data_IF_241391109651
#
_entry.id   IF_241391109651
#
_cell.length_a   1.000
_cell.length_b   1.000
_cell.length_c   1.000
_cell.angle_alpha   90.00
_cell.angle_beta   90.00
_cell.angle_gamma   90.00
#
_symmetry.space_group_name_H-M   'P 1'
#
loop_
_entity.id
_entity.type
_entity.pdbx_description
1 polymer ?
#
# COMPACT_ATOMS: atom_id res chain seq x y z
N UNK A 1 13.61 12.80 -54.12
CA UNK A 1 12.90 12.75 -53.62
C UNK A 1 12.95 12.02 -51.69
N UNK A 2 12.16 13.32 -51.16
CA UNK A 2 12.71 13.96 -49.51
C UNK A 2 12.31 12.50 -49.17
N UNK A 3 13.05 12.92 -47.99
CA UNK A 3 12.97 11.77 -46.56
C UNK A 3 11.82 11.65 -46.04
N UNK A 4 11.66 11.09 -45.19
CA UNK A 4 10.65 10.97 -44.33
C UNK A 4 11.07 9.79 -43.18
N UNK A 5 11.75 10.32 -41.68
CA UNK A 5 11.39 9.40 -41.42
C UNK A 5 10.12 9.26 -40.31
N UNK A 6 9.46 8.10 -39.82
CA UNK A 6 7.92 8.25 -39.19
C UNK A 6 8.87 7.45 -38.02
N UNK A 7 8.30 8.57 -36.83
CA UNK A 7 7.93 8.49 -35.36
C UNK A 7 9.06 7.19 -34.36
N UNK A 8 9.68 7.75 -34.20
CA UNK A 8 10.04 7.19 -32.57
C UNK A 8 8.06 7.79 -31.89
N UNK A 9 7.77 6.70 -31.60
CA UNK A 9 6.87 6.62 -30.65
C UNK A 9 7.17 6.85 -29.22
N UNK A 10 6.87 8.36 -29.11
CA UNK A 10 7.16 9.14 -27.64
C UNK A 10 6.34 8.13 -26.70
N UNK A 11 7.15 7.39 -26.06
CA UNK A 11 7.03 7.02 -24.45
C UNK A 11 5.75 7.70 -23.63
N UNK A 12 4.56 7.64 -23.72
CA UNK A 12 3.77 8.54 -23.19
C UNK A 12 4.04 8.10 -21.35
N UNK A 13 4.46 9.29 -20.56
CA UNK A 13 4.91 8.89 -19.34
C UNK A 13 4.13 7.95 -18.50
N UNK A 14 4.87 6.72 -17.77
CA UNK A 14 4.42 6.71 -16.58
C UNK A 14 3.50 7.22 -15.55
N UNK A 15 2.45 7.56 -15.36
CA UNK A 15 1.91 8.91 -15.10
C UNK A 15 1.16 8.11 -13.65
N UNK A 16 2.38 8.03 -12.61
CA UNK A 16 2.03 7.70 -11.09
C UNK A 16 0.40 7.95 -10.80
N UNK A 17 -0.30 7.34 -9.92
CA UNK A 17 -1.06 7.48 -9.28
C UNK A 17 -0.99 8.86 -8.46
N UNK A 18 -2.15 9.81 -8.40
CA UNK A 18 -2.38 10.65 -7.71
C UNK A 18 -1.70 10.78 -6.22
N UNK A 19 -2.02 9.07 -5.74
CA UNK A 19 -1.54 9.43 -4.01
C UNK A 19 0.05 8.95 -4.13
N UNK A 20 0.70 8.33 -5.08
CA UNK A 20 2.14 8.10 -5.23
C UNK A 20 2.55 9.47 -5.60
N UNK A 21 2.06 10.36 -6.65
CA UNK A 21 2.49 11.54 -6.72
C UNK A 21 2.81 12.39 -5.86
N UNK A 22 1.73 12.66 -4.79
CA UNK A 22 1.68 13.27 -3.84
C UNK A 22 2.46 13.04 -2.81
N UNK A 23 3.23 11.91 -2.21
CA UNK A 23 3.72 11.48 -1.11
C UNK A 23 5.50 11.74 -2.10
N UNK A 24 5.81 11.30 -3.18
CA UNK A 24 6.87 11.92 -3.84
C UNK A 24 6.95 13.86 -3.30
N UNK A 25 5.75 14.12 -3.65
CA UNK A 25 6.36 15.38 -3.50
C UNK A 25 6.84 16.31 -2.01
N UNK A 26 6.29 15.63 -0.78
CA UNK A 26 6.32 15.78 0.43
C UNK A 26 7.70 15.51 0.88
N UNK A 27 8.23 16.23 1.65
CA UNK A 27 9.87 15.58 2.14
C UNK A 27 10.08 14.54 2.79
N UNK A 28 11.07 14.06 2.69
CA UNK A 28 11.36 12.15 3.10
C UNK A 28 12.07 12.75 4.57
N UNK A 29 10.88 13.51 5.72
CA UNK A 29 11.06 13.29 7.17
C UNK A 29 9.57 13.14 7.61
N UNK A 30 9.82 13.00 9.13
CA UNK A 30 8.75 12.99 9.72
C UNK A 30 7.30 13.92 9.84
N UNK A 31 7.86 14.87 10.04
CA UNK A 31 6.63 15.97 9.37
C UNK A 31 6.30 15.56 7.73
N UNK A 32 6.85 15.54 6.80
CA UNK A 32 6.08 14.82 5.51
C UNK A 32 5.16 13.94 5.70
N UNK A 33 6.18 12.95 6.25
CA UNK A 33 5.29 11.46 6.84
C UNK A 33 3.87 11.52 7.51
N UNK A 34 4.22 12.27 8.10
CA UNK A 34 2.24 12.78 9.03
C UNK A 34 1.48 13.36 8.40
N UNK A 35 2.35 14.70 7.62
CA UNK A 35 1.04 15.36 6.86
C UNK A 35 0.39 14.18 5.40
N UNK A 36 1.54 13.71 4.83
CA UNK A 36 0.78 12.63 3.83
C UNK A 36 0.19 11.55 4.23
N UNK A 37 0.09 10.66 5.95
CA UNK A 37 -0.50 9.65 6.71
C UNK A 37 -2.23 10.47 6.90
N UNK A 38 -1.85 12.37 7.48
CA UNK A 38 -2.93 12.86 7.73
C UNK A 38 -4.23 12.77 6.01
N UNK A 39 -3.54 13.18 5.35
CA UNK A 39 -4.23 13.23 3.82
C UNK A 39 -4.72 11.59 3.36
N UNK A 40 -3.85 10.49 4.12
CA UNK A 40 -4.44 9.54 3.81
C UNK A 40 -5.83 9.18 5.01
N UNK A 41 -5.63 9.21 5.70
CA UNK A 41 -6.67 9.48 7.31
C UNK A 41 -7.93 9.84 6.52
N UNK A 42 -7.71 10.97 5.78
CA UNK A 42 -8.88 11.92 5.90
C UNK A 42 -9.43 10.98 4.52
N UNK A 43 -9.10 10.45 3.97
CA UNK A 43 -9.61 9.85 2.41
C UNK A 43 -10.32 8.55 2.67
N UNK A 44 -9.46 7.68 4.25
CA UNK A 44 -9.84 6.23 4.48
C UNK A 44 -10.23 6.43 6.03
N UNK A 45 -10.76 7.12 6.82
CA UNK A 45 -11.15 7.13 8.19
C UNK A 45 -10.92 6.09 9.12
N UNK A 46 -11.12 4.74 8.65
CA UNK A 46 -11.10 3.65 9.29
C UNK A 46 -9.62 3.50 10.11
N UNK A 47 -8.51 3.90 9.10
CA UNK A 47 -7.20 3.46 9.03
C UNK A 47 -6.76 4.61 9.95
N UNK A 48 -7.12 5.89 10.30
CA UNK A 48 -6.73 6.80 11.33
C UNK A 48 -7.08 6.12 13.11
N UNK A 49 -7.78 5.00 13.01
CA UNK A 49 -7.82 3.86 14.43
C UNK A 49 -6.45 3.58 14.30
N UNK A 50 -5.59 2.80 13.86
CA UNK A 50 -4.22 2.64 14.08
C UNK A 50 -3.34 4.14 14.12
N UNK A 51 -3.93 4.74 14.17
CA UNK A 51 -2.57 6.22 13.98
C UNK A 51 -1.34 5.98 12.78
N UNK A 52 -1.81 4.96 11.71
CA UNK A 52 -0.41 4.70 10.81
C UNK A 52 0.24 6.12 10.05
N UNK A 53 1.89 5.72 10.10
CA UNK A 53 2.48 6.45 9.82
C UNK A 53 3.79 6.08 8.58
N UNK A 54 3.04 6.17 7.01
CA UNK A 54 3.93 5.75 5.94
C UNK A 54 5.06 6.60 6.10
N UNK A 55 5.68 5.42 5.86
CA UNK A 55 7.37 5.72 6.11
C UNK A 55 8.53 5.74 4.95
N UNK A 56 7.97 4.73 3.96
CA UNK A 56 8.00 4.26 2.75
C UNK A 56 7.34 4.47 1.54
N UNK A 57 7.20 4.58 0.67
CA UNK A 57 6.26 4.00 -0.31
C UNK A 57 7.07 4.17 -1.68
N UNK A 58 7.00 3.51 -2.65
CA UNK A 58 7.47 3.51 -3.80
C UNK A 58 6.98 1.66 -5.01
N UNK A 59 7.41 1.68 -5.44
CA UNK A 59 6.92 0.60 -6.82
C UNK A 59 7.30 -0.90 -6.01
N UNK A 60 6.76 -1.99 -5.86
CA UNK A 60 6.58 -3.10 -5.11
C UNK A 60 7.22 -2.84 -3.81
N UNK A 61 7.17 -1.95 -2.72
CA UNK A 61 7.23 -1.81 -1.49
C UNK A 61 6.68 -0.53 -0.59
N UNK A 62 6.16 -0.80 0.39
CA UNK A 62 5.50 -0.19 1.31
C UNK A 62 6.13 -0.21 2.93
N UNK A 63 6.37 0.88 3.74
CA UNK A 63 6.59 0.26 5.10
C UNK A 63 5.39 1.80 5.74
N UNK A 64 4.73 0.87 6.36
CA UNK A 64 4.18 1.79 7.73
C UNK A 64 4.43 1.48 8.89
N UNK A 65 4.57 2.50 9.74
CA UNK A 65 4.46 2.60 11.83
C UNK A 65 3.29 2.76 12.21
N UNK A 66 2.96 2.09 13.15
CA UNK A 66 2.06 2.18 14.06
C UNK A 66 2.14 2.56 15.64
N UNK A 67 1.60 3.47 16.51
CA UNK A 67 2.24 2.99 17.76
C UNK A 67 1.13 2.62 18.52
N UNK A 68 1.92 1.68 19.43
CA UNK A 68 1.00 1.09 20.88
C UNK A 68 0.23 1.98 21.44
N UNK A 69 -0.79 2.28 21.66
CA UNK A 69 -1.72 3.09 22.65
C UNK A 69 -2.80 2.75 23.13
N UNK A 70 -3.43 3.04 24.18
CA UNK A 70 -4.80 2.29 24.53
C UNK A 70 -5.87 2.06 23.81
N UNK A 71 -5.81 2.48 22.36
CA UNK A 71 -6.75 2.78 21.40
C UNK A 71 -6.93 1.23 20.88
N UNK A 72 -5.51 0.83 20.67
CA UNK A 72 -5.31 -0.63 20.14
C UNK A 72 -4.38 -1.79 21.01
N UNK A 73 -4.95 -1.71 22.06
CA UNK A 73 -4.83 -2.72 22.99
C UNK A 73 -6.08 -3.78 22.78
N UNK A 74 -5.76 -5.05 23.01
CA UNK A 74 -6.53 -5.78 23.42
C UNK A 74 -6.78 -6.34 24.87
N UNK A 75 -7.34 -7.22 25.27
CA UNK A 75 -7.71 -7.77 26.97
C UNK A 75 -6.66 -7.96 27.71
N UNK A 76 -5.76 -8.09 26.65
CA UNK A 76 -4.15 -8.86 27.84
C UNK A 76 -3.33 -7.51 27.54
N UNK A 77 -3.87 -6.54 27.00
CA UNK A 77 -2.63 -5.11 27.24
C UNK A 77 -1.36 -5.20 25.46
N UNK A 78 -1.78 -5.93 24.87
CA UNK A 78 -0.85 -6.06 23.78
C UNK A 78 -1.61 -5.57 22.37
N UNK A 79 -0.82 -5.00 21.66
CA UNK A 79 -1.46 -4.98 20.06
C UNK A 79 -2.72 -5.90 19.44
N UNK A 80 -3.75 -5.34 18.92
CA UNK A 80 -4.76 -5.57 18.88
C UNK A 80 -4.58 -6.67 17.81
N UNK A 81 -5.13 -8.05 17.25
CA UNK A 81 -4.66 -8.51 16.01
C UNK A 81 -5.32 -7.93 15.10
N UNK A 82 -6.86 -7.77 14.87
CA UNK A 82 -7.68 -6.65 14.14
C UNK A 82 -6.78 -5.86 13.52
N UNK A 83 -6.50 -4.72 14.36
CA UNK A 83 -5.58 -3.65 14.96
C UNK A 83 -4.33 -3.97 13.77
N UNK A 84 -3.67 -4.68 14.13
CA UNK A 84 -2.63 -5.24 12.98
C UNK A 84 -2.94 -6.14 11.58
N UNK A 85 -4.08 -6.01 11.76
CA UNK A 85 -4.90 -6.55 9.98
C UNK A 85 -5.05 -5.15 9.35
N UNK A 86 -5.53 -4.32 10.59
CA UNK A 86 -5.56 -2.80 9.88
C UNK A 86 -4.52 -1.96 9.56
N UNK A 87 -3.48 -2.19 10.36
CA UNK A 87 -1.91 -1.52 9.78
C UNK A 87 -1.72 -2.18 8.25
N UNK A 88 -2.07 -4.11 8.10
CA UNK A 88 -1.44 -4.19 7.24
C UNK A 88 -2.09 -4.09 5.92
N UNK A 89 -3.57 -3.66 5.90
CA UNK A 89 -4.42 -3.40 4.87
C UNK A 89 -3.62 -2.08 4.79
N UNK A 90 -3.39 -1.30 5.16
CA UNK A 90 -2.72 0.51 5.08
C UNK A 90 -1.71 -0.31 3.93
N UNK A 91 -0.64 -0.84 4.35
CA UNK A 91 0.37 -0.71 4.35
C UNK A 91 0.39 -1.48 2.61
N UNK A 92 -0.49 -2.55 2.38
CA UNK A 92 -0.99 -3.27 0.97
C UNK A 92 -1.51 -1.71 0.38
N UNK A 93 -2.54 -1.19 0.85
CA UNK A 93 -3.09 -0.08 -0.34
C UNK A 93 -1.82 0.46 -1.12
N UNK A 94 -1.24 1.31 0.16
CA UNK A 94 -0.41 1.93 -0.06
C UNK A 94 1.12 1.92 -1.37
N UNK A 95 1.30 0.63 -0.66
CA UNK A 95 1.88 -0.33 -2.23
C UNK A 95 1.41 -0.43 -3.45
N UNK A 96 -0.16 -0.73 -3.39
CA UNK A 96 -1.26 -0.75 -4.33
C UNK A 96 -1.29 0.43 -5.32
N UNK A 97 -1.17 1.41 -4.65
CA UNK A 97 -1.18 3.00 -4.66
C UNK A 97 0.06 3.52 -5.77
N UNK A 98 0.96 2.63 -4.95
CA UNK A 98 2.66 3.04 -5.74
C UNK A 98 3.03 2.15 -7.13
N UNK A 99 2.30 1.40 -6.99
CA UNK A 99 2.55 0.12 -7.87
C UNK A 99 1.90 0.44 -9.27
N UNK A 100 0.89 0.55 -9.61
CA UNK A 100 0.17 0.62 -10.28
C UNK A 100 -0.12 1.71 -11.08
N UNK A 101 -0.19 1.71 -12.46
CA UNK A 101 -0.73 3.09 -13.21
C UNK A 101 -2.03 3.10 -13.25
N UNK A 102 -2.26 4.73 -13.54
CA UNK A 102 -3.83 5.07 -13.10
C UNK A 102 -4.68 4.39 -13.84
N UNK A 103 -4.72 3.95 -14.95
CA UNK A 103 -5.13 3.20 -15.98
C UNK A 103 -5.88 1.87 -15.32
N UNK A 104 -5.00 1.65 -13.93
CA UNK A 104 -5.65 0.49 -13.11
C UNK A 104 -6.77 0.45 -12.15
N UNK A 105 -6.98 -0.27 -11.96
CA UNK A 105 -7.68 -0.38 -10.18
C UNK A 105 -7.53 -0.99 -9.74
N UNK A 106 -7.87 -1.29 -8.03
CA UNK A 106 -7.25 -2.46 -7.19
C UNK A 106 -8.62 -2.72 -6.06
N UNK A 107 -9.03 -3.73 -5.84
CA UNK A 107 -9.86 -4.20 -4.60
C UNK A 107 -9.35 -5.12 -4.12
N UNK A 108 -9.47 -5.31 -2.42
CA UNK A 108 -9.39 -6.28 -1.72
C UNK A 108 -9.81 -7.52 -1.80
N UNK A 109 -9.84 -8.28 -2.15
CA UNK A 109 -10.50 -9.93 -1.76
C UNK A 109 -10.49 -10.88 -1.39
N UNK A 110 -9.15 -11.08 -0.59
CA UNK A 110 -8.95 -11.60 1.16
C UNK A 110 -7.90 -11.48 1.83
N UNK A 111 -7.96 -12.19 2.52
CA UNK A 111 -6.55 -12.10 3.66
C UNK A 111 -6.54 -13.03 4.44
N UNK A 112 -5.34 -13.77 4.37
CA UNK A 112 -4.73 -14.92 5.28
C UNK A 112 -3.66 -14.04 6.29
N UNK A 113 -4.19 -14.29 7.66
CA UNK A 113 -3.13 -13.70 8.96
C UNK A 113 -2.81 -14.90 9.90
N UNK A 114 -1.44 -14.89 10.41
CA UNK A 114 -0.96 -15.77 11.21
C UNK A 114 -0.32 -14.44 11.94
N UNK A 115 -0.66 -15.25 13.48
CA UNK A 115 -0.64 -14.45 14.82
C UNK A 115 0.43 -14.98 15.24
N UNK A 116 2.24 -14.64 15.06
CA UNK A 116 2.89 -15.69 15.31
C UNK A 116 3.69 -15.51 16.81
N UNK A 117 3.79 -13.95 17.03
CA UNK A 117 3.86 -13.64 18.52
C UNK A 117 3.09 -12.74 18.92
N UNK A 118 3.20 -12.51 20.49
CA UNK A 118 2.48 -11.25 20.89
C UNK A 118 3.36 -10.08 20.66
N UNK A 119 2.44 -8.99 20.01
CA UNK A 119 3.34 -7.70 19.88
C UNK A 119 2.71 -6.77 20.41
N UNK A 120 3.50 -6.48 21.66
CA UNK A 120 4.25 -6.28 23.14
C UNK A 120 4.40 -4.67 22.75
N UNK A 121 5.01 -4.04 21.62
CA UNK A 121 5.34 -2.95 21.20
C UNK A 121 4.80 -1.96 20.17
N UNK A 122 4.80 -0.90 19.51
CA UNK A 122 4.88 0.01 18.27
C UNK A 122 4.83 -1.21 17.12
N UNK A 123 4.33 -1.15 15.91
CA UNK A 123 4.27 -2.35 14.95
C UNK A 123 5.15 -0.97 13.59
N UNK A 124 5.69 -2.21 13.30
CA UNK A 124 6.04 -1.95 11.12
C UNK A 124 5.68 -2.53 10.95
N UNK A 125 4.68 -2.59 10.00
CA UNK A 125 4.46 -2.94 8.56
C UNK A 125 4.92 -3.23 7.26
N UNK A 126 5.73 -4.10 6.71
CA UNK A 126 6.30 -4.24 5.50
C UNK A 126 5.55 -4.66 4.42
N UNK A 127 4.96 -4.18 3.75
CA UNK A 127 4.51 -4.64 2.42
C UNK A 127 5.15 -4.93 1.31
N UNK A 128 5.53 -6.17 0.63
CA UNK A 128 5.69 -6.72 -0.07
C UNK A 128 4.91 -7.39 -1.43
N UNK A 129 5.65 -7.07 -3.10
CA UNK A 129 5.02 -7.53 -3.94
C UNK A 129 5.95 -8.95 -4.09
N UNK A 130 4.99 -10.29 -3.93
CA UNK A 130 5.19 -11.37 -4.47
C UNK A 130 6.44 -11.78 -5.59
N UNK A 131 5.70 -11.24 -6.80
CA UNK A 131 6.07 -10.84 -8.12
C UNK A 131 5.76 -9.68 -8.52
N UNK A 132 6.40 -8.70 -10.00
CA UNK A 132 6.17 -7.75 -10.15
C UNK A 132 5.18 -7.82 -10.92
N UNK A 133 4.24 -6.95 -11.45
CA UNK A 133 3.13 -7.01 -11.78
C UNK A 133 2.92 -6.69 -13.18
N UNK A 134 3.03 -7.47 -14.05
CA UNK A 134 2.69 -7.06 -15.50
C UNK A 134 1.91 -6.52 -16.41
N UNK A 135 1.52 -4.97 -15.68
CA UNK A 135 0.29 -4.05 -15.89
C UNK A 135 -0.40 -4.40 -17.44
N UNK A 136 0.60 -4.82 -18.53
CA UNK A 136 0.38 -4.60 -19.77
C UNK A 136 -0.51 -6.03 -20.16
N UNK A 137 -0.37 -7.16 -19.72
CA UNK A 137 -0.82 -8.36 -19.44
C UNK A 137 -2.40 -8.30 -18.86
N UNK A 138 -2.79 -7.61 -17.88
CA UNK A 138 -4.09 -7.48 -17.39
C UNK A 138 -5.22 -6.89 -18.36
N UNK A 139 -5.79 -7.60 -19.09
CA UNK A 139 -7.11 -7.33 -19.82
C UNK A 139 -7.98 -7.43 -18.99
N UNK A 140 -8.45 -8.49 -18.31
CA UNK A 140 -10.00 -9.12 -17.82
C UNK A 140 -9.46 -8.80 -16.38
N UNK A 141 -8.48 -8.97 -15.35
CA UNK A 141 -8.36 -8.75 -14.30
C UNK A 141 -7.28 -10.18 -13.92
N UNK A 142 -6.45 -9.44 -12.75
CA UNK A 142 -5.87 -10.97 -11.85
C UNK A 142 -5.81 -10.68 -10.70
N UNK A 143 -5.35 -11.93 -9.96
CA UNK A 143 -5.23 -11.21 -8.36
C UNK A 143 -3.67 -11.76 -8.45
N UNK A 144 -3.34 -10.49 -7.41
CA UNK A 144 -2.01 -10.18 -6.79
C UNK A 144 -1.80 -10.44 -5.36
N UNK A 145 -0.70 -10.99 -5.10
CA UNK A 145 -0.81 -10.88 -3.70
C UNK A 145 0.12 -10.50 -2.54
N UNK A 146 -0.13 -9.59 -1.76
CA UNK A 146 0.71 -8.56 -1.16
C UNK A 146 0.74 -9.35 -0.46
N UNK A 147 2.33 -9.76 0.38
CA UNK A 147 2.68 -10.11 1.29
C UNK A 147 3.36 -9.23 2.70
N UNK A 148 2.50 -9.06 3.59
CA UNK A 148 2.56 -8.16 4.84
C UNK A 148 3.85 -8.99 6.06
N UNK A 149 4.61 -8.26 6.50
CA UNK A 149 5.39 -8.87 7.37
C UNK A 149 5.43 -7.57 8.37
N UNK A 150 4.62 -8.00 9.53
CA UNK A 150 4.61 -7.10 10.76
C UNK A 150 5.48 -7.71 11.85
N UNK A 151 6.71 -6.21 11.89
CA UNK A 151 7.59 -6.51 13.13
C UNK A 151 7.37 -5.39 14.09
N UNK A 152 7.60 -6.00 15.43
CA UNK A 152 8.49 -5.20 16.46
C UNK A 152 9.42 -4.72 16.37
N UNK A 153 9.29 -3.97 17.94
CA UNK A 153 10.58 -2.93 17.54
C UNK A 153 12.16 -3.71 17.86
N UNK A 154 11.85 -4.86 18.25
CA UNK A 154 13.02 -5.82 18.44
C UNK A 154 13.16 -6.18 16.84
N UNK A 155 12.56 -5.90 16.05
CA UNK A 155 12.70 -6.59 14.19
C UNK A 155 12.22 -8.19 14.17
N UNK A 156 11.26 -8.38 15.60
CA UNK A 156 10.42 -10.05 15.34
C UNK A 156 9.49 -9.60 14.44
N UNK A 157 9.30 -10.11 13.76
CA UNK A 157 7.91 -10.61 13.12
C UNK A 157 6.80 -11.33 13.67
N UNK A 158 5.85 -10.56 14.03
CA UNK A 158 4.50 -10.83 15.47
C UNK A 158 3.29 -11.16 14.23
N UNK A 159 3.54 -10.94 13.31
CA UNK A 159 2.20 -11.07 12.43
C UNK A 159 2.37 -11.14 11.14
N UNK A 160 1.80 -11.92 10.49
CA UNK A 160 2.12 -12.35 8.83
C UNK A 160 0.69 -11.72 8.11
N UNK A 161 0.84 -11.29 7.04
CA UNK A 161 -0.43 -11.39 6.53
C UNK A 161 -0.40 -11.56 5.08
N UNK A 162 -1.14 -12.20 4.49
CA UNK A 162 -1.12 -12.28 2.53
C UNK A 162 -2.07 -11.42 2.21
N UNK A 163 -2.17 -10.22 1.58
CA UNK A 163 -3.47 -10.06 1.11
C UNK A 163 -3.69 -9.65 -0.50
N UNK A 164 -4.28 -10.79 -0.59
CA UNK A 164 -5.29 -10.75 -2.28
C UNK A 164 -5.82 -9.30 -2.69
N UNK A 165 -5.83 -8.83 -3.96
CA UNK A 165 -6.52 -7.81 -4.49
C UNK A 165 -6.35 -7.96 -5.97
N UNK A 166 -8.05 -7.84 -6.32
CA UNK A 166 -8.52 -8.10 -7.52
C UNK A 166 -7.49 -6.49 -8.33
N UNK A 167 -7.05 -6.89 -9.57
CA UNK A 167 -6.25 -5.76 -10.39
C UNK A 167 -7.11 -5.64 -11.65
N UNK A 168 -7.49 -4.89 -12.04
CA UNK A 168 -8.33 -4.84 -13.23
C UNK A 168 -7.52 -3.11 -13.96
N UNK A 169 -7.71 -3.26 -14.90
CA UNK A 169 -7.95 -2.06 -16.13
C UNK A 169 -9.16 -1.02 -15.39
N UNK A 170 -9.11 0.06 -15.53
CA UNK A 170 -10.10 1.32 -15.50
C UNK A 170 -10.69 0.81 -16.72
N UNK A 171 -12.07 0.74 -16.66
CA UNK A 171 -13.31 0.99 -17.97
C UNK A 171 -12.33 2.53 -18.52
N UNK A 172 -12.35 3.05 -19.52
CA UNK A 172 -12.93 4.43 -20.06
C UNK A 172 -13.64 4.82 -20.15
N UNK A 173 -13.48 6.00 -18.94
CA UNK A 173 -15.09 6.54 -18.99
C UNK A 173 -16.05 6.99 -20.46
N UNK A 174 -16.71 5.79 -20.09
CA UNK A 174 -17.64 6.17 -21.82
C UNK A 174 -19.06 6.57 -21.91
N UNK A 175 -18.81 7.86 -20.48
CA UNK A 175 -20.22 8.29 -20.16
C UNK A 175 -19.83 9.80 -21.18
N UNK A 176 -20.11 9.63 -22.11
CA UNK A 176 -20.75 11.27 -22.95
C UNK A 176 -22.31 10.97 -22.64
#
# INVERSE_FOLDING_TARGET
>A
MTTKPSHTDDARPSAMTATYALRRRLPDNVLGHALFSLGMVARVPYFGTVLPIVEEMRPGYCKVSAPKWFGVYNHIGTFHAIAACNLAEAAMGMLMEASLPPSHRWLPKAMSTQYLAKATTRLTAEATLTEPIDVEAISTGTDVVVSVRILDTHGTEVVHADITTWVTPRAGDDSR
#
